data_IF_248938693806
#
_entry.id   IF_248938693806
#
_cell.length_a   1.000
_cell.length_b   1.000
_cell.length_c   1.000
_cell.angle_alpha   90.00
_cell.angle_beta   90.00
_cell.angle_gamma   90.00
#
_symmetry.space_group_name_H-M   'P 1'
#
loop_
_entity.id
_entity.type
_entity.pdbx_description
1 polymer ?
#
# COMPACT_ATOMS: atom_id res chain seq x y z
N UNK A 1 7.45 -18.70 31.67
CA UNK A 1 6.93 -19.25 30.32
C UNK A 1 5.28 -18.93 29.97
N UNK A 2 5.35 -17.43 30.04
CA UNK A 2 3.85 -17.72 30.17
C UNK A 2 2.76 -18.11 28.93
N UNK A 3 2.19 -18.70 28.93
CA UNK A 3 1.62 -19.37 27.95
C UNK A 3 0.37 -18.68 27.05
N UNK A 4 -0.12 -18.55 25.75
CA UNK A 4 -0.55 -17.69 25.13
C UNK A 4 -2.26 -18.06 25.79
N UNK A 5 -2.60 -18.17 26.55
CA UNK A 5 -3.79 -18.30 27.40
C UNK A 5 -4.73 -17.04 27.20
N UNK A 6 -4.29 -15.54 27.13
CA UNK A 6 -5.07 -14.14 27.19
C UNK A 6 -4.93 -13.54 25.70
N UNK A 7 -5.55 -13.87 24.70
CA UNK A 7 -5.99 -13.33 23.73
C UNK A 7 -5.52 -11.56 23.54
N UNK A 8 -6.66 -11.49 24.24
CA UNK A 8 -6.48 -9.97 24.80
C UNK A 8 -5.72 -9.25 25.52
N UNK A 9 -4.34 -9.34 26.27
CA UNK A 9 -3.33 -8.94 26.48
C UNK A 9 -1.95 -8.91 25.85
N UNK A 10 -2.57 -10.39 24.79
CA UNK A 10 -1.39 -9.88 24.03
C UNK A 10 -1.73 -9.14 22.76
N UNK A 11 -3.13 -9.19 21.86
CA UNK A 11 -3.54 -7.94 21.44
C UNK A 11 -3.34 -6.42 21.95
N UNK A 12 -3.55 -6.49 23.61
CA UNK A 12 -3.41 -5.08 23.70
C UNK A 12 -1.29 -5.00 23.93
N UNK A 13 -0.75 -5.95 23.98
CA UNK A 13 0.94 -5.31 23.63
C UNK A 13 1.13 -5.30 22.31
N UNK A 14 0.48 -6.21 21.56
CA UNK A 14 0.80 -5.48 19.71
C UNK A 14 0.29 -4.20 19.67
N UNK A 15 -0.88 -3.57 20.08
CA UNK A 15 -1.38 -2.57 19.74
C UNK A 15 -0.34 -1.65 20.49
N UNK A 16 -0.08 -1.79 22.06
CA UNK A 16 1.04 -0.63 23.05
C UNK A 16 2.42 -0.75 21.48
N UNK A 17 2.98 -1.45 21.23
CA UNK A 17 4.06 -1.83 20.64
C UNK A 17 4.00 -1.06 18.99
N UNK A 18 2.83 -1.63 18.58
CA UNK A 18 3.06 -0.71 17.42
C UNK A 18 2.15 0.57 17.35
N UNK A 19 1.79 1.09 18.28
CA UNK A 19 1.26 2.40 18.62
C UNK A 19 2.49 3.48 18.82
N UNK A 20 3.68 2.89 19.59
CA UNK A 20 5.03 3.24 19.90
C UNK A 20 6.02 3.59 18.27
N UNK A 21 5.83 2.74 17.62
CA UNK A 21 6.49 2.06 16.68
C UNK A 21 5.65 2.79 15.33
N UNK A 22 4.35 3.27 15.33
CA UNK A 22 3.51 3.90 13.77
C UNK A 22 3.71 5.60 14.19
N UNK A 23 3.25 6.11 15.33
CA UNK A 23 2.67 7.05 15.97
C UNK A 23 4.17 7.40 16.41
N UNK A 24 5.00 7.80 15.73
CA UNK A 24 6.57 8.60 16.23
C UNK A 24 5.95 10.23 15.65
N UNK A 25 6.20 11.24 16.44
CA UNK A 25 6.51 12.52 15.59
C UNK A 25 7.29 12.75 14.65
N UNK A 26 6.97 13.22 13.58
CA UNK A 26 7.53 13.85 12.39
C UNK A 26 8.63 14.95 12.48
N UNK A 27 9.27 15.12 12.59
CA UNK A 27 10.81 15.87 12.97
C UNK A 27 11.19 16.46 11.25
N UNK A 28 9.75 17.30 10.77
CA UNK A 28 10.34 17.36 9.39
C UNK A 28 10.79 19.03 9.29
N UNK A 29 11.77 19.17 8.79
CA UNK A 29 12.37 20.19 8.47
C UNK A 29 11.51 20.89 7.69
N UNK A 30 10.97 21.70 8.15
CA UNK A 30 9.85 22.59 6.91
C UNK A 30 10.49 23.64 5.96
N UNK A 31 11.96 24.05 5.95
CA UNK A 31 13.17 24.89 5.01
C UNK A 31 13.70 23.71 4.47
N UNK A 32 13.99 22.66 4.47
CA UNK A 32 14.49 21.66 3.31
C UNK A 32 13.22 21.01 2.64
N UNK A 33 11.58 20.86 2.93
CA UNK A 33 11.17 21.19 2.37
C UNK A 33 10.77 21.84 1.22
N UNK A 34 10.98 23.40 1.41
CA UNK A 34 10.61 24.42 0.53
C UNK A 34 11.87 24.66 -0.08
N UNK A 35 13.02 24.14 0.19
CA UNK A 35 14.05 24.03 -0.50
C UNK A 35 13.57 22.84 -1.83
N UNK A 36 13.06 21.92 -1.90
CA UNK A 36 12.62 20.89 -2.98
C UNK A 36 12.19 21.56 -4.50
N UNK A 37 12.63 21.49 -5.54
CA UNK A 37 12.51 22.09 -6.44
C UNK A 37 11.12 21.47 -7.25
N UNK A 38 10.33 22.73 -7.76
CA UNK A 38 9.07 22.26 -7.69
C UNK A 38 9.01 21.87 -9.54
N UNK A 39 8.12 20.46 -9.83
CA UNK A 39 8.24 19.96 -11.09
C UNK A 39 7.21 21.06 -11.93
N UNK A 40 6.77 20.95 -13.07
CA UNK A 40 5.43 21.28 -13.64
C UNK A 40 4.40 20.31 -13.26
N UNK A 41 3.32 20.73 -13.25
CA UNK A 41 2.24 19.95 -12.34
C UNK A 41 1.60 19.57 -13.97
N UNK A 42 0.84 18.38 -13.01
CA UNK A 42 0.47 17.27 -14.16
C UNK A 42 -1.33 17.32 -14.28
N UNK A 43 -2.03 18.25 -14.76
CA UNK A 43 -3.54 18.06 -14.53
C UNK A 43 -3.77 17.00 -14.96
N UNK A 44 -3.76 16.24 -15.73
CA UNK A 44 -3.85 14.94 -16.02
C UNK A 44 -4.49 14.32 -14.90
N UNK A 45 -3.32 13.81 -14.10
CA UNK A 45 -3.19 13.40 -12.75
C UNK A 45 -4.51 13.06 -12.26
N UNK A 46 -5.43 14.50 -11.98
CA UNK A 46 -6.27 14.73 -11.83
C UNK A 46 -7.58 14.05 -12.62
N UNK A 47 -7.28 13.88 -13.69
CA UNK A 47 -8.29 12.78 -14.63
C UNK A 47 -9.62 11.94 -13.60
N UNK A 48 -10.56 11.94 -14.11
CA UNK A 48 -11.52 10.29 -13.57
C UNK A 48 -10.90 9.50 -14.01
N UNK A 49 -10.70 8.30 -12.94
CA UNK A 49 -9.89 7.22 -13.37
C UNK A 49 -11.10 6.32 -14.62
N UNK A 50 -10.36 5.84 -15.69
CA UNK A 50 -10.97 5.10 -16.55
C UNK A 50 -11.44 3.91 -16.19
N UNK A 51 -12.73 3.19 -16.74
CA UNK A 51 -12.76 1.84 -16.68
C UNK A 51 -11.36 0.98 -17.41
N UNK A 52 -10.37 1.23 -17.80
CA UNK A 52 -9.52 0.69 -18.45
C UNK A 52 -8.74 0.31 -17.16
N UNK A 53 -8.47 2.02 -16.98
CA UNK A 53 -7.60 1.69 -15.83
C UNK A 53 -7.71 0.70 -14.58
N UNK A 54 -9.02 0.44 -13.91
CA UNK A 54 -9.64 -0.39 -13.68
C UNK A 54 -8.72 -1.90 -13.40
N UNK A 55 -9.85 -2.21 -14.52
CA UNK A 55 -9.45 -3.29 -15.53
C UNK A 55 -7.93 -3.70 -15.04
N UNK A 56 -7.02 -2.87 -15.56
CA UNK A 56 -5.61 -3.31 -15.76
C UNK A 56 -5.39 -3.60 -14.31
N UNK A 57 -5.69 -2.74 -13.42
CA UNK A 57 -5.41 -3.02 -11.77
C UNK A 57 -5.74 -3.86 -11.11
N UNK A 58 -7.18 -4.70 -12.04
CA UNK A 58 -8.01 -5.68 -11.34
C UNK A 58 -6.95 -7.26 -11.70
N UNK A 59 -6.63 -6.67 -12.75
CA UNK A 59 -6.06 -7.71 -13.95
C UNK A 59 -3.93 -7.90 -13.01
N UNK A 60 -3.61 -6.96 -12.58
CA UNK A 60 -2.64 -6.93 -11.87
C UNK A 60 -2.58 -7.73 -10.17
N UNK A 61 -3.66 -8.25 -10.00
CA UNK A 61 -3.76 -8.70 -8.42
C UNK A 61 -3.37 -9.93 -8.32
N UNK A 62 -2.76 -10.70 -7.00
CA UNK A 62 -2.70 -12.09 -7.72
C UNK A 62 -3.45 -12.66 -6.41
N UNK A 63 -3.88 -13.78 -7.13
CA UNK A 63 -4.54 -14.86 -6.53
C UNK A 63 -3.90 -15.52 -5.19
N UNK A 64 -4.64 -16.12 -4.65
CA UNK A 64 -4.64 -16.89 -3.45
C UNK A 64 -4.06 -15.99 -2.57
N UNK A 65 -4.78 -14.58 -2.21
CA UNK A 65 -4.37 -14.00 -1.19
C UNK A 65 -4.99 -13.91 0.12
N UNK A 66 -4.93 -13.42 1.21
CA UNK A 66 -5.80 -13.77 2.22
C UNK A 66 -6.28 -12.34 1.86
N UNK A 67 -7.78 -12.16 2.45
CA UNK A 67 -9.05 -10.90 2.23
C UNK A 67 -9.21 -10.43 3.36
N UNK A 68 -9.00 -9.08 3.61
CA UNK A 68 -9.26 -8.70 4.75
C UNK A 68 -10.29 -9.09 5.48
N UNK A 69 -10.61 -7.97 6.77
CA UNK A 69 -11.98 -8.42 7.05
C UNK A 69 -12.81 -8.07 6.68
N UNK A 70 -13.64 -7.43 5.54
CA UNK A 70 -14.97 -7.97 4.25
C UNK A 70 -14.75 -9.30 3.75
N UNK A 71 -13.75 -9.79 3.68
CA UNK A 71 -13.99 -11.27 3.57
C UNK A 71 -13.95 -11.73 1.72
N UNK A 72 -13.57 -10.49 0.90
CA UNK A 72 -13.37 -10.04 -0.14
C UNK A 72 -12.58 -10.54 -1.13
N UNK A 73 -12.24 -11.69 -1.77
CA UNK A 73 -10.87 -12.03 -2.06
C UNK A 73 -10.71 -11.17 -3.58
N UNK A 74 -8.99 -11.82 -4.08
CA UNK A 74 -9.40 -11.23 -5.14
C UNK A 74 -9.50 -11.48 -6.61
N UNK A 75 -10.16 -12.52 -6.64
CA UNK A 75 -10.74 -13.38 -7.63
C UNK A 75 -12.14 -12.88 -7.34
N UNK A 76 -13.07 -12.82 -6.88
CA UNK A 76 -13.93 -12.44 -7.16
C UNK A 76 -13.89 -10.87 -7.55
N UNK A 77 -13.22 -10.05 -7.97
CA UNK A 77 -12.74 -8.90 -8.29
C UNK A 77 -12.75 -9.03 -9.83
N UNK A 78 -12.27 -10.77 -10.30
CA UNK A 78 -11.58 -10.29 -11.29
C UNK A 78 -13.06 -11.51 -12.20
N UNK A 79 -13.60 -11.96 -11.62
CA UNK A 79 -14.98 -12.35 -11.63
C UNK A 79 -16.00 -12.17 -11.67
N UNK A 80 -16.02 -10.96 -10.84
CA UNK A 80 -17.41 -10.24 -10.47
C UNK A 80 -18.44 -9.55 -11.13
N UNK A 81 -18.33 -9.75 -12.86
CA UNK A 81 -18.49 -9.14 -13.45
C UNK A 81 -19.17 -7.74 -13.84
N UNK A 82 -19.84 -7.37 -14.66
CA UNK A 82 -19.84 -5.97 -15.05
C UNK A 82 -20.56 -5.02 -13.40
N UNK A 83 -21.32 -5.81 -12.78
CA UNK A 83 -21.88 -4.90 -11.85
C UNK A 83 -21.28 -4.83 -10.63
N UNK A 84 -20.32 -5.30 -10.18
CA UNK A 84 -19.55 -5.64 -9.35
C UNK A 84 -18.48 -3.93 -9.85
N UNK A 85 -17.72 -4.60 -11.25
CA UNK A 85 -17.23 -3.29 -11.88
C UNK A 85 -17.80 -1.54 -11.91
N UNK A 86 -18.51 -1.86 -11.95
CA UNK A 86 -19.37 -0.29 -12.45
C UNK A 86 -19.60 0.10 -10.69
N UNK A 87 -20.02 -0.80 -10.03
CA UNK A 87 -20.30 -0.11 -8.47
C UNK A 87 -18.71 0.21 -7.86
N UNK A 88 -17.66 -0.48 -8.33
CA UNK A 88 -16.37 0.22 -7.62
C UNK A 88 -15.63 0.84 -8.51
N UNK A 89 -16.21 1.16 -9.19
CA UNK A 89 -16.28 2.58 -10.40
C UNK A 89 -16.60 3.92 -9.74
N UNK A 90 -17.88 4.19 -9.86
CA UNK A 90 -18.59 5.11 -8.86
C UNK A 90 -18.24 5.10 -8.02
N UNK A 91 -17.84 4.30 -6.96
CA UNK A 91 -17.07 4.68 -5.42
C UNK A 91 -15.92 5.19 -5.67
N UNK A 92 -14.90 5.13 -6.68
CA UNK A 92 -13.67 5.52 -7.14
C UNK A 92 -14.15 6.94 -7.37
N UNK A 93 -14.91 7.27 -8.57
CA UNK A 93 -15.37 8.65 -8.81
C UNK A 93 -15.83 9.22 -7.65
N UNK A 94 -16.83 8.88 -7.20
CA UNK A 94 -17.20 9.62 -5.69
C UNK A 94 -16.23 10.21 -4.80
N UNK A 95 -15.19 8.81 -4.65
CA UNK A 95 -13.79 9.30 -4.42
C UNK A 95 -12.83 10.68 -4.79
N UNK A 96 -12.73 10.47 -5.87
CA UNK A 96 -12.00 11.10 -6.94
C UNK A 96 -12.81 12.45 -6.51
N UNK A 97 -14.09 12.80 -6.53
CA UNK A 97 -14.78 14.02 -6.70
C UNK A 97 -14.72 14.89 -5.24
N UNK A 98 -14.97 13.77 -4.15
CA UNK A 98 -14.95 14.69 -2.73
C UNK A 98 -13.02 14.71 -2.33
N UNK A 99 -12.58 14.18 -2.93
CA UNK A 99 -11.09 14.34 -2.54
C UNK A 99 -10.66 13.45 -0.99
N UNK A 100 -11.54 12.69 -1.06
CA UNK A 100 -11.39 11.42 0.31
C UNK A 100 -12.04 10.48 -0.08
N UNK A 101 -10.70 9.59 -0.18
CA UNK A 101 -11.51 8.01 0.07
C UNK A 101 -12.47 7.26 0.89
N UNK A 102 -12.76 6.37 0.73
CA UNK A 102 -13.88 5.26 2.00
C UNK A 102 -13.35 5.16 3.44
N UNK A 103 -13.15 5.36 4.48
CA UNK A 103 -13.11 5.14 5.69
C UNK A 103 -12.59 3.66 6.23
N UNK A 104 -13.37 2.60 5.17
CA UNK A 104 -12.98 1.46 4.64
C UNK A 104 -12.04 1.19 3.91
N UNK A 105 -11.21 1.75 3.33
CA UNK A 105 -10.10 2.35 2.16
C UNK A 105 -8.88 2.57 3.14
N UNK A 106 -9.12 3.52 4.59
CA UNK A 106 -7.89 3.89 4.97
C UNK A 106 -7.10 2.85 5.95
N UNK A 107 -8.03 2.11 6.67
CA UNK A 107 -8.04 1.09 7.79
C UNK A 107 -7.10 0.21 6.66
N UNK A 108 -6.45 -0.67 8.15
CA UNK A 108 -5.57 -2.08 7.56
C UNK A 108 -5.75 -2.99 9.09
N UNK A 109 -5.56 -4.17 8.64
CA UNK A 109 -5.48 -5.34 9.55
C UNK A 109 -3.94 -5.47 10.07
N UNK A 110 -3.57 -5.58 11.02
CA UNK A 110 -2.21 -5.79 11.11
C UNK A 110 -1.81 -7.28 11.50
N UNK A 111 -1.47 -8.10 10.51
CA UNK A 111 -0.90 -9.39 11.10
C UNK A 111 0.53 -9.54 11.52
N UNK A 112 1.12 -10.26 12.51
CA UNK A 112 2.65 -10.06 12.36
C UNK A 112 2.97 -11.56 12.55
N UNK A 113 4.26 -11.79 12.03
CA UNK A 113 5.29 -12.85 10.81
C UNK A 113 6.25 -12.84 11.86
N UNK A 114 6.42 -14.37 12.85
CA UNK A 114 8.00 -14.29 13.34
C UNK A 114 8.82 -14.12 11.88
N UNK A 115 9.63 -13.77 12.32
CA UNK A 115 11.19 -13.34 11.58
C UNK A 115 12.48 -14.56 11.52
N UNK A 116 12.98 -13.94 12.84
CA UNK A 116 13.98 -15.23 13.44
C UNK A 116 14.52 -14.69 14.95
N UNK A 117 15.44 -14.83 15.45
CA UNK A 117 15.90 -14.65 16.78
C UNK A 117 15.03 -15.18 18.14
N UNK A 118 15.42 -14.16 19.40
CA UNK A 118 14.29 -14.93 20.59
C UNK A 118 12.85 -14.44 20.14
N UNK A 119 12.04 -15.36 20.29
CA UNK A 119 10.76 -14.91 20.27
C UNK A 119 9.82 -14.36 21.07
N UNK A 120 10.58 -13.45 22.02
CA UNK A 120 10.11 -12.79 23.02
C UNK A 120 10.34 -11.03 23.23
N UNK A 121 10.90 -10.89 22.04
CA UNK A 121 11.81 -9.80 20.91
C UNK A 121 10.59 -9.42 20.37
N UNK A 122 9.36 -8.64 20.33
CA UNK A 122 8.25 -8.14 19.77
C UNK A 122 8.94 -7.40 18.36
N UNK A 123 10.44 -6.98 18.66
CA UNK A 123 11.37 -6.39 17.45
C UNK A 123 11.64 -7.53 15.92
N UNK A 124 11.19 -8.66 16.29
CA UNK A 124 11.61 -10.04 15.64
C UNK A 124 10.73 -10.49 14.78
N UNK A 125 9.47 -9.88 14.82
CA UNK A 125 8.81 -9.93 14.34
C UNK A 125 8.15 -9.04 13.34
N UNK A 126 7.67 -9.69 11.92
CA UNK A 126 7.79 -8.17 10.50
C UNK A 126 6.06 -8.46 10.81
N UNK A 127 5.44 -7.19 10.86
CA UNK A 127 4.48 -6.52 10.75
C UNK A 127 4.08 -6.60 9.39
N UNK A 128 3.18 -7.30 9.00
CA UNK A 128 2.10 -7.04 7.38
C UNK A 128 0.80 -6.42 8.00
N UNK A 129 0.76 -5.36 6.91
CA UNK A 129 -0.91 -4.55 6.94
C UNK A 129 -1.88 -5.00 5.65
N UNK A 130 -2.45 -5.39 6.00
CA UNK A 130 -3.71 -6.07 5.15
C UNK A 130 -4.71 -5.02 4.92
N UNK A 131 -4.96 -4.35 3.69
CA UNK A 131 -5.30 -3.88 3.03
C UNK A 131 -6.63 -4.24 2.25
N UNK A 132 -7.96 -3.47 2.59
CA UNK A 132 -9.07 -3.62 1.58
C UNK A 132 -8.68 -4.21 0.37
N UNK A 133 -9.32 -4.94 -1.00
CA UNK A 133 -8.88 -5.14 -2.11
C UNK A 133 -9.38 -3.73 -3.18
N UNK A 134 -10.41 -3.41 -2.59
CA UNK A 134 -11.31 -2.51 -3.21
C UNK A 134 -9.79 -1.06 -2.96
N UNK A 135 -9.79 -0.99 -2.01
CA UNK A 135 -8.56 0.38 -1.64
C UNK A 135 -6.92 0.10 -2.17
N UNK A 136 -6.80 -1.01 -2.44
CA UNK A 136 -5.51 -2.07 -2.84
C UNK A 136 -5.68 -1.46 -4.75
N UNK A 137 -7.12 -1.60 -5.40
CA UNK A 137 -7.54 -1.54 -6.19
C UNK A 137 -7.28 0.33 -6.89
N UNK A 138 -7.63 0.70 -6.12
CA UNK A 138 -7.37 2.38 -6.24
C UNK A 138 -5.63 3.08 -5.76
N UNK A 139 -5.36 2.35 -4.75
CA UNK A 139 -4.19 2.20 -5.28
C UNK A 139 -3.42 2.34 -6.29
N UNK A 140 -3.64 0.90 -7.13
CA UNK A 140 -2.98 0.27 -7.82
C UNK A 140 -3.09 1.44 -8.80
N UNK A 141 -4.11 1.77 -8.96
CA UNK A 141 -4.51 2.80 -10.42
C UNK A 141 -3.61 3.84 -10.55
N UNK A 142 -3.45 4.80 -8.93
CA UNK A 142 -2.91 6.08 -8.74
C UNK A 142 -1.35 5.08 -8.93
N UNK A 143 -1.04 3.68 -8.52
CA UNK A 143 1.00 3.63 -8.71
C UNK A 143 0.93 3.85 -10.24
N UNK A 144 0.05 3.21 -11.33
CA UNK A 144 0.52 3.15 -12.21
C UNK A 144 0.39 4.56 -13.36
N UNK A 145 -0.51 5.24 -13.01
CA UNK A 145 -0.34 6.78 -13.52
C UNK A 145 0.77 7.05 -13.15
N UNK A 146 1.11 7.20 -11.42
CA UNK A 146 2.26 8.16 -11.01
C UNK A 146 3.91 7.60 -11.25
N UNK A 147 3.79 6.34 -11.33
CA UNK A 147 4.87 5.58 -12.05
C UNK A 147 5.23 5.97 -14.18
N UNK A 148 4.40 5.89 -14.98
CA UNK A 148 4.61 6.51 -15.66
C UNK A 148 5.34 7.98 -16.03
N UNK A 149 4.92 8.95 -14.86
CA UNK A 149 5.40 10.02 -15.13
C UNK A 149 6.75 10.52 -13.79
N UNK A 150 6.79 9.66 -13.15
CA UNK A 150 8.19 10.02 -11.48
C UNK A 150 9.42 8.33 -12.42
N UNK A 151 8.85 7.75 -13.04
CA UNK A 151 10.15 6.50 -13.26
C UNK A 151 10.89 7.15 -14.27
N UNK A 152 10.84 7.74 -14.99
CA UNK A 152 12.06 8.58 -16.36
C UNK A 152 13.08 9.55 -15.70
N UNK A 153 11.80 10.85 -14.86
CA UNK A 153 12.46 11.93 -14.51
C UNK A 153 12.96 12.19 -13.21
N UNK A 154 11.96 11.41 -12.21
CA UNK A 154 12.17 11.58 -10.73
C UNK A 154 13.13 10.44 -10.68
N UNK A 155 13.34 8.81 -10.36
CA UNK A 155 14.13 8.02 -9.99
C UNK A 155 15.64 8.24 -10.12
N UNK A 156 15.81 7.94 -9.71
CA UNK A 156 17.39 7.90 -9.80
C UNK A 156 18.02 6.64 -10.60
N UNK A 157 18.90 6.54 -11.31
CA UNK A 157 19.53 5.26 -11.98
C UNK A 157 20.17 4.38 -10.84
N UNK A 158 20.56 4.92 -9.47
CA UNK A 158 20.72 4.20 -8.35
C UNK A 158 19.58 3.88 -7.59
N UNK A 159 18.23 4.07 -7.77
CA UNK A 159 17.32 3.79 -6.80
C UNK A 159 17.03 2.15 -7.95
N UNK A 160 17.33 0.94 -7.92
CA UNK A 160 17.07 -0.10 -7.94
C UNK A 160 15.29 -0.81 -7.33
N UNK A 161 15.59 -0.59 -5.26
CA UNK A 161 14.49 -0.95 -5.15
C UNK A 161 12.89 -0.59 -5.68
N UNK A 162 11.94 -0.94 -5.61
CA UNK A 162 10.67 -0.88 -6.16
C UNK A 162 10.04 -0.12 -7.23
N UNK A 163 11.75 -0.80 -8.56
CA UNK A 163 11.55 0.13 -9.15
C UNK A 163 10.76 -1.29 -10.46
N UNK A 164 10.54 -1.26 -11.53
CA UNK A 164 10.52 -2.45 -12.74
C UNK A 164 11.32 -2.23 -13.19
N UNK A 165 11.68 -3.95 -13.81
CA UNK A 165 12.83 -3.86 -14.13
C UNK A 165 14.23 -3.77 -13.98
N UNK A 166 14.05 -3.70 -12.47
CA UNK A 166 15.47 -3.54 -11.66
C UNK A 166 15.63 -4.73 -10.61
N UNK A 167 16.35 -4.78 -9.91
CA UNK A 167 17.18 -6.40 -9.19
C UNK A 167 17.86 -6.21 -8.03
N UNK A 168 18.04 -6.81 -7.08
CA UNK A 168 19.08 -6.36 -6.22
C UNK A 168 20.20 -6.68 -6.56
N UNK A 169 20.86 -6.92 -7.76
CA UNK A 169 21.62 -7.69 -8.97
C UNK A 169 22.14 -6.61 -9.50
N UNK A 170 21.37 -5.64 -10.25
CA UNK A 170 21.84 -4.40 -10.47
C UNK A 170 22.71 -3.64 -9.67
N UNK A 171 22.32 -3.27 -8.33
CA UNK A 171 22.63 -2.62 -6.92
C UNK A 171 24.19 -3.10 -7.16
N UNK A 172 24.28 -4.72 -6.87
CA UNK A 172 25.39 -5.24 -6.50
C UNK A 172 26.99 -5.41 -7.52
N UNK A 173 25.94 -4.82 -8.94
CA UNK A 173 26.46 -4.82 -9.84
C UNK A 173 27.71 -2.80 -9.90
N UNK A 174 26.80 -2.14 -9.46
CA UNK A 174 27.14 -0.74 -9.38
C UNK A 174 28.39 -0.36 -8.28
N UNK A 175 28.07 -1.57 -6.93
CA UNK A 175 28.93 -1.70 -6.18
C UNK A 175 30.56 -2.58 -5.89
N UNK A 176 30.37 -3.19 -7.31
CA UNK A 176 31.70 -3.71 -8.05
C UNK A 176 32.90 -2.96 -8.26
#
# INVERSE_FOLDING_TARGET
METFSDNKRLVARWSEHFQKLLNVPDDIDHEALDNIPQRITKPCLNDIPTMDEMARAIAGLKDGKAPVGDGIPAEIWKQGGNNLFNRLHQLIINACEVGSVLQAWKGASIVTIYKKRDPTDWGNYRRISLLSIAGKIFARILLNRLSTHITPDVVPETQCGFRGNRSTVDIIFCLR
#
